data_IF_778282363770
#
_entry.id   IF_778282363770
#
_cell.length_a   1.000
_cell.length_b   1.000
_cell.length_c   1.000
_cell.angle_alpha   90.00
_cell.angle_beta   90.00
_cell.angle_gamma   90.00
#
_symmetry.space_group_name_H-M   'P 1'
#
loop_
_entity.id
_entity.type
_entity.pdbx_description
1 polymer ?
#
# COMPACT_ATOMS: atom_id res chain seq x y z
N UNK A 1 -8.51 -30.45 12.65
CA UNK A 1 -9.89 -30.27 12.59
C UNK A 1 -10.86 -29.33 13.62
N UNK A 2 -10.03 -28.96 14.09
CA UNK A 2 -10.99 -27.58 14.99
C UNK A 2 -10.13 -26.17 14.54
N UNK A 3 -10.00 -25.90 13.40
CA UNK A 3 -9.57 -24.78 12.90
C UNK A 3 -10.78 -24.24 12.50
N UNK A 4 -10.32 -22.90 12.79
CA UNK A 4 -11.42 -21.72 12.42
C UNK A 4 -10.56 -20.54 11.08
N UNK A 5 -10.85 -20.74 10.22
CA UNK A 5 -10.09 -19.97 9.04
C UNK A 5 -10.98 -18.43 8.45
N UNK A 6 -10.10 -17.45 8.85
CA UNK A 6 -10.59 -16.53 8.08
C UNK A 6 -10.20 -15.83 7.15
N UNK A 7 -10.96 -15.81 6.20
CA UNK A 7 -10.66 -15.42 4.33
C UNK A 7 -10.71 -13.59 4.38
N UNK A 8 -9.87 -12.71 4.46
CA UNK A 8 -10.08 -11.62 4.66
C UNK A 8 -9.81 -11.44 2.40
N UNK A 9 -10.35 -10.20 2.72
CA UNK A 9 -10.96 -9.88 1.00
C UNK A 9 -11.13 -10.44 0.05
N UNK A 10 -12.15 -11.77 0.60
CA UNK A 10 -12.61 -12.64 -0.19
C UNK A 10 -13.03 -12.61 -1.16
N UNK A 11 -13.40 -11.17 -1.55
CA UNK A 11 -14.02 -11.32 -3.13
C UNK A 11 -12.92 -11.24 -4.20
N UNK A 12 -11.26 -11.11 -3.32
CA UNK A 12 -10.09 -10.98 -4.63
C UNK A 12 -9.41 -12.60 -3.91
N UNK A 13 -9.47 -12.93 -3.25
CA UNK A 13 -9.02 -14.57 -2.33
C UNK A 13 -9.37 -15.47 -3.02
N UNK A 14 -10.50 -15.38 -3.02
CA UNK A 14 -11.16 -17.04 -3.81
C UNK A 14 -10.92 -17.34 -5.27
N UNK A 15 -11.35 -15.69 -6.05
CA UNK A 15 -11.09 -16.14 -7.69
C UNK A 15 -9.39 -16.19 -7.80
N UNK A 16 -8.33 -15.63 -6.83
CA UNK A 16 -6.94 -15.85 -6.62
C UNK A 16 -6.99 -17.72 -6.59
N UNK A 17 -7.20 -17.81 -5.49
CA UNK A 17 -7.08 -19.55 -5.30
C UNK A 17 -7.74 -20.21 -6.56
N UNK A 18 -8.98 -19.89 -6.83
CA UNK A 18 -9.50 -20.41 -8.21
C UNK A 18 -8.46 -20.83 -9.22
N UNK A 19 -7.78 -19.27 -9.60
CA UNK A 19 -6.69 -19.34 -10.37
C UNK A 19 -5.16 -20.04 -10.38
N UNK A 20 -5.20 -20.25 -9.39
CA UNK A 20 -3.41 -20.65 -8.92
C UNK A 20 -3.37 -21.55 -9.33
N UNK A 21 -3.70 -22.71 -9.31
CA UNK A 21 -3.92 -24.04 -10.29
C UNK A 21 -3.49 -23.94 -11.24
N UNK A 22 -4.50 -23.60 -12.05
CA UNK A 22 -4.36 -23.40 -13.51
C UNK A 22 -3.14 -22.47 -13.92
N UNK A 23 -2.65 -21.24 -13.72
CA UNK A 23 -1.51 -20.61 -13.87
C UNK A 23 -0.53 -21.34 -13.31
N UNK A 24 -0.30 -21.96 -12.48
CA UNK A 24 1.07 -22.92 -12.35
C UNK A 24 1.11 -23.97 -13.19
N UNK A 25 0.16 -24.67 -13.36
CA UNK A 25 0.03 -25.94 -14.33
C UNK A 25 0.57 -24.82 -15.66
N UNK A 26 0.03 -24.28 -16.56
CA UNK A 26 0.38 -24.00 -17.49
C UNK A 26 1.61 -23.24 -17.72
N UNK A 27 2.09 -22.54 -17.18
CA UNK A 27 3.59 -22.50 -16.87
C UNK A 27 4.56 -23.21 -16.86
N UNK A 28 4.12 -24.30 -16.26
CA UNK A 28 5.00 -25.33 -15.78
C UNK A 28 5.05 -25.72 -16.83
N UNK A 29 3.92 -26.42 -17.87
CA UNK A 29 3.78 -27.50 -18.97
C UNK A 29 4.53 -26.67 -19.72
N UNK A 30 4.70 -25.40 -20.09
CA UNK A 30 5.09 -24.57 -21.11
C UNK A 30 6.96 -24.53 -21.01
N UNK A 31 7.27 -24.39 -19.85
CA UNK A 31 8.54 -24.26 -19.43
C UNK A 31 9.10 -25.64 -19.28
N UNK A 32 8.37 -27.10 -19.33
CA UNK A 32 9.03 -28.79 -19.55
C UNK A 32 9.00 -28.95 -21.18
N UNK A 33 7.97 -28.50 -21.81
CA UNK A 33 7.67 -28.67 -23.08
C UNK A 33 8.80 -28.22 -24.00
N UNK A 34 9.22 -27.23 -23.78
CA UNK A 34 10.53 -26.25 -24.44
C UNK A 34 11.84 -26.65 -23.59
N UNK A 35 11.93 -27.09 -22.56
CA UNK A 35 12.98 -28.19 -21.64
C UNK A 35 13.46 -26.89 -20.82
N UNK A 36 12.96 -25.82 -20.74
CA UNK A 36 13.59 -24.78 -19.16
C UNK A 36 13.17 -25.74 -18.07
N UNK A 37 12.57 -26.73 -17.69
CA UNK A 37 12.40 -27.67 -16.67
C UNK A 37 12.29 -29.12 -16.72
N UNK A 38 12.04 -29.74 -16.19
CA UNK A 38 11.78 -31.68 -15.92
C UNK A 38 10.50 -31.65 -15.99
N UNK A 39 9.68 -33.08 -16.48
CA UNK A 39 8.46 -33.20 -16.19
C UNK A 39 8.13 -33.52 -14.73
N UNK A 40 8.77 -33.76 -13.79
CA UNK A 40 8.76 -33.92 -13.15
C UNK A 40 8.33 -32.38 -12.09
N UNK A 41 8.53 -31.56 -12.80
CA UNK A 41 8.25 -30.12 -11.96
C UNK A 41 6.68 -30.15 -11.80
N UNK A 42 5.44 -30.85 -12.37
CA UNK A 42 4.24 -30.85 -12.24
C UNK A 42 3.79 -31.76 -11.01
N UNK A 43 5.03 -32.57 -10.64
CA UNK A 43 4.32 -32.84 -9.18
C UNK A 43 4.15 -31.50 -8.31
N UNK A 44 5.18 -31.11 -7.93
CA UNK A 44 5.02 -29.99 -7.39
C UNK A 44 3.93 -28.42 -7.31
N UNK A 45 2.74 -28.91 -7.33
CA UNK A 45 1.50 -27.81 -7.60
C UNK A 45 0.90 -27.58 -6.27
N UNK A 46 0.54 -26.32 -6.66
CA UNK A 46 -0.71 -25.83 -5.92
C UNK A 46 -2.22 -26.73 -5.75
N UNK A 47 -2.76 -26.55 -4.22
CA UNK A 47 -4.26 -27.18 -4.65
C UNK A 47 -5.12 -27.00 -5.78
N UNK A 48 -6.29 -27.39 -5.94
CA UNK A 48 -6.88 -27.03 -6.93
C UNK A 48 -8.03 -26.72 -6.07
N UNK A 49 -8.62 -25.50 -6.37
CA UNK A 49 -10.21 -25.11 -5.91
C UNK A 49 -10.46 -25.91 -5.45
N UNK A 50 -11.10 -26.78 -5.56
CA UNK A 50 -12.39 -28.01 -5.58
C UNK A 50 -11.42 -28.71 -3.96
N UNK A 51 -10.45 -28.87 -4.60
CA UNK A 51 -8.97 -29.61 -3.29
C UNK A 51 -9.15 -28.96 -1.68
N UNK A 52 -8.99 -27.29 -2.03
CA UNK A 52 -8.94 -26.31 -1.13
C UNK A 52 -10.20 -26.50 -0.48
N UNK A 53 -11.16 -26.45 -1.07
CA UNK A 53 -12.69 -26.20 -0.85
C UNK A 53 -13.10 -27.38 0.24
N UNK A 54 -12.72 -28.67 -0.55
CA UNK A 54 -12.94 -29.96 0.15
C UNK A 54 -12.33 -29.90 1.71
N UNK A 55 -11.39 -29.74 2.14
CA UNK A 55 -10.32 -29.50 2.60
C UNK A 55 -10.75 -28.47 4.08
N UNK A 56 -11.31 -27.19 3.28
CA UNK A 56 -11.46 -26.19 4.43
C UNK A 56 -12.12 -26.45 5.66
N UNK A 57 -12.34 -26.45 7.14
CA UNK A 57 -13.12 -26.57 7.98
C UNK A 57 -14.13 -25.51 8.08
N UNK A 58 -14.56 -24.40 9.32
CA UNK A 58 -15.22 -23.45 9.48
C UNK A 58 -14.15 -22.23 9.43
N UNK A 59 -15.58 -21.68 8.38
CA UNK A 59 -14.62 -20.44 7.46
C UNK A 59 -15.49 -19.53 7.43
N UNK A 60 -14.76 -18.24 7.41
CA UNK A 60 -15.61 -16.84 7.64
C UNK A 60 -14.91 -16.04 6.63
N UNK A 61 -15.72 -15.43 5.52
CA UNK A 61 -15.33 -14.91 4.79
C UNK A 61 -15.72 -13.25 4.90
N UNK A 62 -14.84 -12.29 4.39
CA UNK A 62 -14.93 -10.96 5.29
C UNK A 62 -14.36 -10.55 4.05
N UNK A 63 -15.31 -9.42 3.41
CA UNK A 63 -15.40 -8.77 2.06
C UNK A 63 -16.16 -7.64 2.48
N UNK A 64 -15.81 -6.21 2.05
CA UNK A 64 -16.68 -5.01 1.85
C UNK A 64 -17.49 -5.17 0.91
N UNK A 65 -17.08 -5.88 0.03
CA UNK A 65 -17.83 -6.61 -0.88
C UNK A 65 -18.14 -7.81 -1.98
N UNK A 66 -18.65 -8.71 -1.14
CA UNK A 66 -18.68 -9.63 -1.20
C UNK A 66 -18.70 -10.23 -2.47
N UNK A 67 -18.02 -11.55 -3.39
CA UNK A 67 -18.16 -12.06 -4.84
C UNK A 67 -19.47 -13.02 -4.93
N UNK A 68 -19.79 -12.81 -5.86
CA UNK A 68 -20.91 -14.23 -6.42
C UNK A 68 -20.91 -15.49 -6.05
N UNK A 69 -19.52 -16.35 -5.99
CA UNK A 69 -19.38 -17.01 -5.05
C UNK A 69 -19.68 -17.47 -3.76
N UNK A 70 -19.26 -16.35 -2.66
CA UNK A 70 -19.60 -16.38 -1.13
C UNK A 70 -21.00 -16.33 -1.05
N UNK A 71 -21.78 -15.16 -1.30
CA UNK A 71 -22.79 -15.34 -1.84
C UNK A 71 -23.84 -16.41 -2.18
N UNK A 72 -23.94 -17.20 -3.61
CA UNK A 72 -23.85 -18.25 -4.12
C UNK A 72 -24.02 -19.37 -2.64
N UNK A 73 -22.70 -19.68 -1.84
CA UNK A 73 -22.35 -20.66 -0.47
C UNK A 73 -23.58 -20.17 0.15
N UNK A 74 -24.04 -18.46 0.43
CA UNK A 74 -25.04 -18.67 1.44
C UNK A 74 -26.09 -18.46 1.22
N UNK A 75 -26.63 -18.60 0.22
CA UNK A 75 -28.03 -18.27 -0.54
C UNK A 75 -27.91 -16.69 -0.06
N UNK A 76 -27.29 -15.98 -0.43
CA UNK A 76 -27.81 -14.77 -0.66
C UNK A 76 -27.52 -13.95 1.16
N UNK A 77 -27.38 -14.58 1.90
CA UNK A 77 -27.36 -14.31 3.23
C UNK A 77 -26.02 -14.04 3.93
N UNK A 78 -25.55 -13.06 4.10
CA UNK A 78 -24.45 -12.63 4.84
C UNK A 78 -24.57 -11.13 6.15
N UNK A 79 -23.59 -11.41 7.12
CA UNK A 79 -23.72 -10.96 8.14
C UNK A 79 -23.26 -9.26 7.72
N UNK A 80 -24.05 -8.03 8.10
CA UNK A 80 -23.61 -6.50 7.61
C UNK A 80 -22.66 -6.11 9.16
N UNK A 81 -21.75 -5.89 8.68
CA UNK A 81 -20.98 -5.28 9.77
C UNK A 81 -20.40 -3.34 9.27
N UNK A 82 -21.39 -2.59 9.39
CA UNK A 82 -21.52 -1.19 9.39
C UNK A 82 -20.84 -0.62 10.42
N UNK A 83 -21.48 -0.83 11.51
CA UNK A 83 -20.96 0.31 12.57
C UNK A 83 -19.63 0.83 12.96
N UNK A 84 -18.81 1.23 12.72
CA UNK A 84 -17.56 1.97 13.64
C UNK A 84 -17.39 2.36 14.67
N UNK A 85 -16.76 2.00 15.47
CA UNK A 85 -16.60 2.46 17.12
C UNK A 85 -16.21 3.67 16.91
N UNK A 86 -15.27 4.62 15.72
CA UNK A 86 -14.88 5.76 16.03
C UNK A 86 -15.79 7.04 15.79
N UNK A 87 -17.25 6.22 15.23
CA UNK A 87 -18.26 7.11 14.98
C UNK A 87 -18.39 7.49 13.14
N UNK A 88 -16.69 7.40 12.39
CA UNK A 88 -16.62 7.80 11.31
C UNK A 88 -17.47 7.48 10.56
N UNK A 89 -18.27 8.30 9.34
CA UNK A 89 -19.32 8.27 8.09
C UNK A 89 -18.30 7.83 6.69
N UNK A 90 -19.43 7.14 6.63
CA UNK A 90 -18.31 7.32 4.80
C UNK A 90 -18.53 8.49 4.27
N UNK A 91 -17.64 8.49 3.54
CA UNK A 91 -17.89 9.78 2.83
C UNK A 91 -19.25 10.15 1.99
N UNK A 92 -19.10 12.17 1.63
CA UNK A 92 -20.20 12.19 0.64
C UNK A 92 -19.33 12.13 -0.89
N UNK A 93 -20.48 11.84 -1.32
CA UNK A 93 -20.18 11.36 -2.81
C UNK A 93 -20.85 12.16 -3.99
N UNK A 94 -20.02 12.98 -4.70
CA UNK A 94 -20.70 13.98 -5.62
C UNK A 94 -20.48 13.58 -6.90
N UNK A 95 -21.06 13.23 -7.63
CA UNK A 95 -21.50 13.36 -9.22
C UNK A 95 -20.94 14.68 -9.80
N UNK A 96 -20.15 14.65 -10.60
CA UNK A 96 -19.56 15.98 -11.38
C UNK A 96 -19.43 15.75 -12.95
N UNK A 97 -20.03 17.15 -13.79
CA UNK A 97 -19.24 16.33 -15.43
C UNK A 97 -17.96 16.11 -15.80
N UNK A 98 -17.80 15.11 -16.37
CA UNK A 98 -16.70 14.77 -16.91
C UNK A 98 -15.62 15.90 -17.76
N UNK A 99 -16.45 16.63 -18.62
CA UNK A 99 -16.07 17.99 -19.21
C UNK A 99 -15.04 18.62 -19.19
N UNK A 100 -14.59 19.20 -17.56
CA UNK A 100 -13.63 20.15 -17.33
C UNK A 100 -13.26 19.22 -15.79
N UNK A 101 -13.02 17.91 -16.00
CA UNK A 101 -12.73 17.22 -14.86
C UNK A 101 -11.60 17.42 -14.62
N UNK A 102 -10.19 18.10 -15.38
CA UNK A 102 -8.80 18.22 -14.96
C UNK A 102 -8.87 19.66 -13.94
N UNK A 103 -9.23 20.34 -14.66
CA UNK A 103 -9.41 22.24 -14.18
C UNK A 103 -9.96 22.20 -12.68
N UNK A 104 -11.39 21.39 -12.79
CA UNK A 104 -12.18 20.78 -11.55
C UNK A 104 -11.41 19.86 -10.34
N UNK A 105 -11.02 19.57 -10.67
CA UNK A 105 -9.45 18.60 -9.95
C UNK A 105 -7.89 18.97 -9.49
N UNK A 106 -8.11 19.87 -10.14
CA UNK A 106 -6.91 20.98 -10.01
C UNK A 106 -7.20 21.65 -8.61
N UNK A 107 -8.11 22.06 -8.93
CA UNK A 107 -8.80 23.41 -7.83
C UNK A 107 -9.37 22.41 -6.78
N UNK A 108 -9.47 21.78 -6.43
CA UNK A 108 -10.08 20.82 -5.42
C UNK A 108 -8.62 20.33 -4.82
N UNK A 109 -8.00 19.46 -5.37
CA UNK A 109 -6.51 19.59 -5.20
C UNK A 109 -5.66 20.51 -4.27
N UNK A 110 -6.10 21.61 -4.99
CA UNK A 110 -5.18 22.71 -3.88
C UNK A 110 -5.66 22.98 -2.92
N UNK A 111 -7.54 23.02 -2.74
CA UNK A 111 -7.81 23.18 -1.79
C UNK A 111 -7.60 22.31 -0.45
N UNK A 112 -7.30 20.89 -0.70
CA UNK A 112 -7.13 19.65 0.21
C UNK A 112 -5.50 20.12 0.58
N UNK A 113 -4.85 20.43 -0.35
CA UNK A 113 -3.41 20.42 0.15
C UNK A 113 -3.04 21.73 1.06
N UNK A 114 -3.83 22.69 0.93
CA UNK A 114 -3.82 24.16 2.12
C UNK A 114 -4.08 23.90 3.27
N UNK A 115 -5.44 22.55 3.50
CA UNK A 115 -5.93 21.93 4.87
C UNK A 115 -5.37 20.80 5.37
N UNK A 116 -3.42 20.81 4.60
CA UNK A 116 -2.59 19.49 4.92
C UNK A 116 -2.96 18.58 4.98
N UNK A 117 -4.21 18.18 4.22
CA UNK A 117 -4.86 16.81 3.70
C UNK A 117 -4.20 16.11 2.21
N UNK A 118 -4.60 14.73 2.43
CA UNK A 118 -3.56 14.55 0.79
C UNK A 118 -5.06 13.73 -0.09
N UNK A 119 -4.82 13.98 -1.45
CA UNK A 119 -5.63 13.51 -2.22
C UNK A 119 -5.28 12.16 -3.12
N UNK A 120 -6.36 11.00 -3.84
CA UNK A 120 -5.90 10.16 -4.19
C UNK A 120 -6.79 10.49 -5.54
N UNK A 121 -6.41 10.59 -6.84
CA UNK A 121 -6.89 10.27 -7.95
C UNK A 121 -6.77 8.99 -8.40
N UNK A 122 -7.74 8.83 -9.14
CA UNK A 122 -7.68 7.35 -10.23
C UNK A 122 -8.28 7.49 -12.09
N UNK A 123 -7.37 7.04 -12.24
CA UNK A 123 -7.40 7.34 -14.07
C UNK A 123 -7.74 5.84 -14.57
N UNK A 124 -7.52 5.71 -16.00
CA UNK A 124 -8.09 4.87 -16.53
C UNK A 124 -7.13 3.88 -17.43
N UNK A 125 -6.06 4.62 -17.86
CA UNK A 125 -4.80 3.99 -18.33
C UNK A 125 -3.66 5.06 -18.04
N UNK A 126 -2.53 4.25 -17.82
CA UNK A 126 -1.13 4.47 -17.74
C UNK A 126 -0.87 5.87 -18.28
N UNK A 127 -0.58 6.55 -19.34
CA UNK A 127 -0.42 7.28 -19.93
C UNK A 127 -1.70 8.62 -19.40
N UNK A 128 -2.97 8.34 -19.31
CA UNK A 128 -3.63 9.60 -18.60
C UNK A 128 -3.40 9.61 -17.22
N UNK A 129 -2.46 8.76 -16.23
CA UNK A 129 -2.16 8.72 -15.38
C UNK A 129 -0.49 9.83 -15.43
N UNK A 130 -0.12 9.49 -16.22
CA UNK A 130 1.39 10.22 -16.66
C UNK A 130 1.00 12.05 -16.93
N UNK A 131 -0.10 12.07 -18.05
CA UNK A 131 -0.10 13.39 -18.52
C UNK A 131 -0.84 13.91 -17.54
N UNK A 132 -1.94 13.05 -16.77
CA UNK A 132 -2.48 14.25 -15.17
C UNK A 132 -1.36 14.43 -14.36
N UNK A 133 -0.51 13.67 -14.25
CA UNK A 133 0.57 14.44 -13.00
C UNK A 133 1.71 15.05 -13.46
N UNK A 134 1.77 15.25 -15.07
CA UNK A 134 2.73 16.08 -15.62
C UNK A 134 1.73 18.07 -15.17
N UNK A 135 0.49 17.90 -15.84
CA UNK A 135 -0.37 18.82 -15.67
C UNK A 135 -0.21 19.25 -14.33
N UNK A 136 -0.40 18.12 -13.67
CA UNK A 136 -0.65 19.07 -11.74
C UNK A 136 0.47 19.16 -10.97
N UNK A 137 1.76 18.95 -11.66
CA UNK A 137 3.28 19.45 -11.29
C UNK A 137 2.86 20.56 -11.79
N UNK A 138 3.02 20.95 -13.04
CA UNK A 138 3.25 22.31 -13.48
C UNK A 138 2.83 23.30 -13.14
N UNK A 139 1.26 22.89 -12.87
CA UNK A 139 0.21 23.89 -11.62
C UNK A 139 0.42 23.93 -10.62
N UNK A 140 2.17 23.45 -10.06
CA UNK A 140 2.47 24.18 -8.62
C UNK A 140 1.76 22.58 -7.48
N UNK A 141 1.20 22.08 -7.98
CA UNK A 141 0.90 20.60 -6.94
C UNK A 141 1.54 19.78 -6.98
N UNK A 142 2.06 19.10 -5.58
CA UNK A 142 3.28 17.85 -5.07
C UNK A 142 2.45 16.74 -5.70
N UNK A 143 2.42 16.35 -6.69
CA UNK A 143 1.70 15.28 -7.08
C UNK A 143 3.48 13.65 -7.32
N UNK A 144 2.28 12.74 -7.33
CA UNK A 144 3.14 11.93 -7.89
C UNK A 144 2.04 10.55 -8.11
N UNK A 145 2.65 9.57 -8.88
CA UNK A 145 1.61 8.70 -10.01
C UNK A 145 2.16 7.23 -9.66
N UNK A 146 1.50 6.03 -9.69
CA UNK A 146 1.33 5.07 -9.27
C UNK A 146 1.26 4.25 -10.18
N UNK A 147 1.96 2.85 -10.68
CA UNK A 147 1.31 2.30 -11.61
C UNK A 147 1.79 0.43 -11.71
N UNK A 148 2.00 -0.19 -12.21
CA UNK A 148 1.70 -1.92 -11.66
C UNK A 148 3.33 -2.16 -11.69
N UNK A 149 4.24 -0.93 -12.45
CA UNK A 149 5.49 -1.91 -12.62
C UNK A 149 6.79 -1.46 -11.53
N UNK A 150 5.84 -0.81 -10.62
CA UNK A 150 6.58 -0.23 -9.60
C UNK A 150 7.11 -1.43 -8.55
N UNK A 151 7.69 -1.52 -8.35
CA UNK A 151 8.45 -2.29 -7.02
C UNK A 151 7.72 -2.16 -5.28
N UNK A 152 7.91 -3.49 -5.11
CA UNK A 152 6.67 -3.50 -3.30
C UNK A 152 7.61 -2.34 -2.61
N UNK A 153 9.15 -2.28 -2.47
CA UNK A 153 9.49 -1.38 -1.47
C UNK A 153 9.53 0.01 -2.26
N UNK A 154 9.51 0.12 -3.55
CA UNK A 154 8.89 1.79 -3.88
C UNK A 154 7.64 2.26 -3.95
N UNK A 155 6.63 1.16 -3.70
CA UNK A 155 5.52 1.42 -3.40
C UNK A 155 5.40 2.27 -1.95
N UNK A 156 6.09 0.89 -1.40
CA UNK A 156 5.83 1.38 0.77
C UNK A 156 6.35 2.63 0.78
N UNK A 157 7.30 3.18 0.12
CA UNK A 157 8.50 4.69 0.17
C UNK A 157 7.25 5.59 -0.61
N UNK A 158 6.86 5.01 -1.68
CA UNK A 158 5.46 5.82 -2.04
C UNK A 158 4.20 6.90 -1.02
N UNK A 159 3.96 5.60 -0.57
CA UNK A 159 2.79 5.82 0.39
C UNK A 159 3.14 6.29 1.62
N UNK A 160 4.08 5.62 2.37
CA UNK A 160 4.45 6.77 3.59
C UNK A 160 5.21 8.67 2.91
N UNK A 161 5.53 8.35 1.83
CA UNK A 161 6.34 9.65 1.57
C UNK A 161 4.50 10.48 1.10
N UNK A 162 3.58 9.88 1.25
CA UNK A 162 2.57 10.54 0.72
C UNK A 162 1.91 11.31 2.00
N UNK A 163 1.86 10.55 2.95
CA UNK A 163 1.36 10.26 4.63
C UNK A 163 2.42 11.48 5.08
N UNK A 164 3.52 11.45 5.39
CA UNK A 164 4.47 12.18 5.93
C UNK A 164 4.15 13.42 4.93
N UNK A 165 3.32 13.83 3.94
CA UNK A 165 3.19 14.73 2.89
C UNK A 165 4.70 15.16 2.36
N UNK A 166 5.46 14.97 2.05
CA UNK A 166 6.50 14.82 0.84
C UNK A 166 5.60 15.51 -0.06
N UNK A 167 4.83 14.95 -1.15
CA UNK A 167 3.33 15.32 -1.94
C UNK A 167 2.35 14.99 -1.37
N UNK A 168 1.30 15.70 -2.18
CA UNK A 168 -0.33 16.03 -1.55
C UNK A 168 -0.87 15.04 -2.47
N UNK A 169 -0.59 14.55 -3.37
CA UNK A 169 -1.43 13.85 -4.26
C UNK A 169 -0.98 12.47 -5.07
N UNK A 170 -2.01 12.14 -5.06
CA UNK A 170 -1.02 10.27 -5.82
C UNK A 170 -2.10 10.28 -6.29
N UNK A 171 -1.78 9.82 -8.05
CA UNK A 171 -2.40 9.58 -9.54
C UNK A 171 -2.24 8.25 -9.36
N UNK A 172 -2.64 7.13 -9.83
CA UNK A 172 -3.04 5.47 -9.84
C UNK A 172 -4.07 5.17 -10.64
N UNK A 173 -4.01 3.97 -11.07
CA UNK A 173 -5.23 2.94 -12.26
C UNK A 173 -5.98 2.31 -11.50
N UNK A 174 -5.19 1.43 -10.84
CA UNK A 174 -5.65 0.10 -9.93
C UNK A 174 -5.48 0.03 -8.44
N UNK A 175 -4.45 0.69 -8.70
CA UNK A 175 -3.61 0.47 -7.09
C UNK A 175 -4.34 0.49 -6.30
N UNK A 176 -5.05 2.05 -5.98
CA UNK A 176 -5.52 2.66 -4.95
C UNK A 176 -6.83 1.55 -4.56
N UNK A 177 -7.13 0.68 -4.53
CA UNK A 177 -8.37 -0.48 -3.95
C UNK A 177 -7.99 -1.38 -3.15
N UNK A 178 -6.88 -2.37 -3.32
CA UNK A 178 -6.28 -3.11 -1.83
C UNK A 178 -5.57 -2.37 -1.06
N UNK A 179 -4.99 -2.90 0.41
CA UNK A 179 -4.06 -2.33 0.80
C UNK A 179 -2.64 -1.07 1.03
N UNK A 180 -4.25 -0.12 1.19
CA UNK A 180 -4.09 1.11 1.37
C UNK A 180 -4.89 1.79 2.69
N UNK A 181 -3.60 2.40 3.57
CA UNK A 181 -4.26 2.85 4.70
C UNK A 181 -3.55 4.22 4.46
N UNK A 182 -4.48 4.97 4.35
CA UNK A 182 -4.27 7.07 4.64
C UNK A 182 -5.12 7.69 5.10
N UNK A 183 -5.16 7.70 6.48
CA UNK A 183 -6.13 8.56 7.13
C UNK A 183 -6.02 9.74 6.82
N UNK A 184 -5.11 10.07 6.35
CA UNK A 184 -4.48 11.58 5.95
C UNK A 184 -5.45 12.26 4.67
N UNK A 185 -5.76 11.09 4.17
CA UNK A 185 -6.83 11.11 2.69
C UNK A 185 -8.12 11.50 2.90
N UNK A 186 -8.32 13.07 2.13
CA UNK A 186 -9.59 13.81 2.52
C UNK A 186 -10.21 13.89 1.27
N UNK A 187 -9.74 13.47 0.35
CA UNK A 187 -10.20 13.44 -1.06
C UNK A 187 -10.34 12.39 -2.31
N UNK A 188 -10.95 11.80 -2.66
CA UNK A 188 -10.75 10.70 -3.66
C UNK A 188 -11.40 11.05 -4.83
N UNK A 189 -10.96 11.39 -5.82
CA UNK A 189 -11.22 11.34 -7.18
C UNK A 189 -11.41 10.41 -8.38
N UNK A 190 -12.35 9.85 -8.56
CA UNK A 190 -12.52 9.29 -9.97
C UNK A 190 -12.38 9.35 -11.19
N UNK A 191 -11.47 9.87 -12.20
CA UNK A 191 -11.94 10.29 -13.58
C UNK A 191 -12.72 9.26 -14.22
N UNK A 192 -13.57 9.79 -15.15
CA UNK A 192 -14.19 9.08 -16.34
C UNK A 192 -14.82 7.76 -15.59
N UNK A 193 -15.89 8.17 -14.62
CA UNK A 193 -16.31 6.99 -13.64
C UNK A 193 -17.43 6.48 -14.16
N UNK A 194 -18.54 6.97 -16.05
CA UNK A 194 -19.01 6.42 -16.19
C UNK A 194 -18.42 5.55 -17.67
N UNK A 195 -16.98 5.29 -17.98
CA UNK A 195 -16.50 4.45 -18.70
C UNK A 195 -16.23 2.76 -17.51
N UNK A 196 -17.94 2.35 -17.95
CA UNK A 196 -18.10 1.06 -17.80
C UNK A 196 -16.70 -0.16 -17.94
N UNK A 197 -16.74 -0.87 -17.14
CA UNK A 197 -15.42 -1.95 -17.34
C UNK A 197 -15.04 -2.29 -15.86
N UNK A 198 -14.22 -3.32 -15.60
CA UNK A 198 -13.66 -3.87 -14.71
C UNK A 198 -12.93 -2.58 -13.42
N UNK A 199 -12.83 -1.80 -13.94
CA UNK A 199 -11.75 -0.67 -13.41
C UNK A 199 -13.33 0.19 -12.93
N UNK A 200 -13.89 0.43 -13.47
CA UNK A 200 -15.32 1.02 -12.48
C UNK A 200 -16.62 0.29 -12.65
N UNK A 201 -16.71 -1.15 -11.88
CA UNK A 201 -17.63 -1.80 -11.63
C UNK A 201 -18.11 -1.51 -10.27
N UNK A 202 -19.17 -1.33 -9.72
CA UNK A 202 -19.92 -1.13 -8.87
C UNK A 202 -18.64 -1.75 -7.47
N UNK A 203 -18.26 -2.72 -7.33
CA UNK A 203 -17.21 -3.09 -6.45
C UNK A 203 -16.17 -2.02 -6.59
N UNK A 204 -15.45 -2.15 -7.64
CA UNK A 204 -14.00 -1.15 -7.76
C UNK A 204 -14.44 0.01 -7.37
N UNK A 205 -15.82 0.68 -7.33
CA UNK A 205 -16.06 2.32 -6.99
C UNK A 205 -16.18 2.63 -5.66
N UNK A 206 -16.99 1.06 -5.09
CA UNK A 206 -16.89 1.22 -3.51
C UNK A 206 -16.00 1.02 -3.08
N UNK A 207 -14.87 0.28 -3.08
CA UNK A 207 -13.62 -0.01 -2.16
C UNK A 207 -13.03 1.18 -2.41
N UNK A 208 -13.01 2.28 -4.00
CA UNK A 208 -12.25 3.30 -3.70
C UNK A 208 -12.77 4.45 -3.21
N UNK A 209 -14.51 4.82 -3.34
CA UNK A 209 -14.98 5.04 -2.62
C UNK A 209 -14.38 5.18 -0.48
N UNK A 210 -14.88 4.38 -0.18
CA UNK A 210 -13.97 3.61 1.00
C UNK A 210 -12.37 4.67 1.38
N UNK A 211 -11.36 4.26 0.29
CA UNK A 211 -10.52 5.11 0.84
C UNK A 211 -10.36 6.89 1.73
N UNK A 212 -11.52 7.26 1.48
CA UNK A 212 -11.86 8.37 2.09
C UNK A 212 -12.45 8.50 3.31
N UNK A 213 -13.15 7.33 3.85
CA UNK A 213 -13.98 7.01 4.81
C UNK A 213 -12.96 6.88 6.27
N UNK A 214 -11.95 7.45 6.04
CA UNK A 214 -10.99 7.60 7.63
C UNK A 214 -10.83 8.94 7.93
N UNK A 215 -11.68 9.39 7.15
CA UNK A 215 -11.10 11.38 7.28
C UNK A 215 -12.56 11.82 7.49
N UNK A 216 -12.38 12.55 8.59
CA UNK A 216 -14.08 13.39 8.86
C UNK A 216 -14.69 14.18 7.79
N UNK A 217 -13.46 14.86 7.24
CA UNK A 217 -13.90 15.36 6.14
C UNK A 217 -13.24 14.82 4.60
N UNK A 218 -13.71 13.30 4.46
CA UNK A 218 -13.62 12.94 3.18
C UNK A 218 -14.96 12.92 2.37
N UNK A 219 -14.23 13.35 1.29
CA UNK A 219 -15.12 13.54 0.09
C UNK A 219 -15.02 12.98 -0.79
N UNK A 220 -15.72 12.65 -2.00
CA UNK A 220 -15.42 11.45 -3.00
C UNK A 220 -15.87 12.37 -3.79
N UNK A 221 -15.43 12.60 -5.06
CA UNK A 221 -15.75 13.37 -6.48
C UNK A 221 -15.94 12.09 -7.61
N UNK A 222 -17.23 12.03 -8.53
CA UNK A 222 -17.00 11.51 -9.40
C UNK A 222 -17.55 11.82 -10.55
N UNK A 223 -16.11 12.09 -11.57
CA UNK A 223 -16.30 12.72 -12.69
C UNK A 223 -16.89 11.54 -13.73
N UNK A 224 -18.39 11.87 -14.02
CA UNK A 224 -19.27 11.63 -15.17
C UNK A 224 -20.04 12.32 -15.73
N UNK A 225 -20.30 11.47 -16.94
CA UNK A 225 -21.58 12.69 -17.76
C UNK A 225 -22.66 12.06 -17.76
N UNK A 226 -22.48 10.43 -17.60
CA UNK A 226 -23.61 9.89 -17.29
C UNK A 226 -23.58 9.24 -15.95
N UNK A 227 -24.79 8.69 -15.18
CA UNK A 227 -24.86 8.15 -13.83
C UNK A 227 -25.09 6.86 -14.93
N UNK A 228 -24.27 5.67 -14.83
CA UNK A 228 -24.44 4.36 -15.09
C UNK A 228 -25.17 3.18 -13.90
N UNK A 229 -25.22 2.16 -14.10
CA UNK A 229 -26.08 1.74 -13.29
C UNK A 229 -24.72 1.10 -11.62
N UNK A 230 -23.43 0.98 -12.16
CA UNK A 230 -22.32 0.73 -11.26
C UNK A 230 -22.33 2.16 -10.36
N UNK A 231 -22.57 3.17 -10.61
CA UNK A 231 -22.26 4.67 -10.32
C UNK A 231 -23.06 4.23 -9.28
N UNK A 232 -24.72 4.03 -9.61
CA UNK A 232 -25.88 4.72 -8.90
C UNK A 232 -25.59 3.52 -7.32
N UNK A 233 -25.50 1.91 -7.71
CA UNK A 233 -25.31 1.14 -6.69
C UNK A 233 -24.05 1.82 -6.07
N UNK A 234 -23.24 1.84 -6.58
CA UNK A 234 -21.98 2.38 -5.28
C UNK A 234 -22.74 3.69 -4.69
N UNK A 235 -23.31 4.54 -5.06
CA UNK A 235 -23.77 5.58 -4.57
C UNK A 235 -25.03 5.18 -3.45
N UNK A 236 -26.12 4.47 -3.45
CA UNK A 236 -26.87 3.51 -2.77
C UNK A 236 -25.86 3.31 -1.60
N UNK A 237 -25.22 2.44 -1.62
CA UNK A 237 -24.53 1.46 -0.72
C UNK A 237 -24.04 2.50 0.25
N UNK A 238 -23.09 3.47 -0.65
CA UNK A 238 -22.56 4.50 0.49
C UNK A 238 -23.50 5.43 1.05
N UNK A 239 -24.32 5.75 0.74
CA UNK A 239 -25.50 6.36 1.29
C UNK A 239 -26.33 5.51 2.71
N UNK A 240 -26.34 4.51 2.41
CA UNK A 240 -27.46 3.19 3.19
C UNK A 240 -26.39 3.40 4.50
N UNK A 241 -24.85 2.97 3.87
CA UNK A 241 -23.87 2.98 5.28
C UNK A 241 -24.02 4.42 5.76
N UNK A 242 -23.58 5.39 5.54
CA UNK A 242 -23.81 6.69 6.25
C UNK A 242 -24.94 7.16 7.09
N UNK A 243 -26.09 6.83 6.22
CA UNK A 243 -27.54 6.97 6.94
C UNK A 243 -27.64 6.00 8.34
N UNK A 244 -26.63 4.50 8.00
CA UNK A 244 -27.12 3.97 9.61
C UNK A 244 -26.04 4.38 10.53
N UNK A 245 -25.14 5.04 9.76
CA UNK A 245 -23.86 5.40 10.86
C UNK A 245 -24.15 6.32 11.51
N UNK A 246 -24.91 7.13 10.57
CA UNK A 246 -25.40 8.71 11.60
C UNK A 246 -26.18 8.31 12.18
N UNK A 247 -27.17 7.40 12.08
CA UNK A 247 -28.21 7.32 13.02
C UNK A 247 -27.71 6.75 14.65
N UNK A 248 -27.19 5.57 14.46
CA UNK A 248 -26.11 5.08 15.31
C UNK A 248 -25.41 6.07 16.47
N UNK A 249 -24.38 7.09 15.82
CA UNK A 249 -23.99 8.01 16.17
C UNK A 249 -24.97 8.72 16.97
N UNK A 250 -25.74 9.48 16.68
CA UNK A 250 -26.56 10.37 16.98
C UNK A 250 -27.57 9.32 17.80
N UNK A 251 -27.43 8.23 18.32
CA UNK A 251 -28.82 7.64 19.40
C UNK A 251 -27.49 7.34 20.19
N UNK A 252 -26.43 7.63 19.98
CA UNK A 252 -25.36 6.52 21.34
C UNK A 252 -24.75 8.03 21.47
N UNK A 253 -24.79 9.09 21.19
CA UNK A 253 -24.23 10.49 21.24
C UNK A 253 -22.72 10.17 21.20
N UNK A 254 -22.77 9.67 20.18
CA UNK A 254 -20.81 9.24 19.93
C UNK A 254 -20.43 10.95 18.46
N UNK A 255 -19.11 11.30 19.36
CA UNK A 255 -19.02 12.41 18.60
C UNK A 255 -17.29 11.87 17.38
N UNK A 256 -17.93 11.99 15.97
CA UNK A 256 -17.00 11.31 15.14
C UNK A 256 -15.10 11.70 15.42
N UNK A 257 -14.76 10.56 15.61
CA UNK A 257 -13.24 11.48 15.78
C UNK A 257 -11.98 10.72 14.33
N UNK A 258 -11.20 11.42 13.89
CA UNK A 258 -10.34 11.06 12.76
C UNK A 258 -9.38 10.17 13.34
N UNK A 259 -9.12 9.04 12.69
CA UNK A 259 -8.37 7.88 12.86
C UNK A 259 -6.83 8.45 12.85
N UNK A 260 -6.03 8.89 14.06
CA UNK A 260 -4.28 8.78 13.68
C UNK A 260 -3.63 7.96 14.11
N UNK A 261 -2.96 7.31 12.93
CA UNK A 261 -1.81 6.01 12.77
C UNK A 261 -0.71 6.86 12.41
N UNK A 262 0.57 6.16 13.51
CA UNK A 262 1.90 6.41 14.04
C UNK A 262 2.25 5.87 12.10
N UNK A 263 3.34 6.49 11.59
CA UNK A 263 4.00 6.46 10.65
C UNK A 263 5.06 5.84 11.01
N UNK A 264 5.12 4.41 11.14
CA UNK A 264 6.44 3.49 11.41
C UNK A 264 6.79 3.41 9.80
N UNK A 265 8.75 2.83 10.50
CA UNK A 265 9.27 2.66 9.20
C UNK A 265 8.83 0.98 9.17
N UNK A 266 8.32 0.67 7.99
CA UNK A 266 7.82 -0.40 7.65
C UNK A 266 9.46 -1.45 7.98
N UNK A 267 10.37 -0.96 6.95
CA UNK A 267 11.38 -1.59 6.61
C UNK A 267 12.32 -1.31 8.41
N UNK A 268 11.90 -0.80 9.63
CA UNK A 268 12.23 -1.35 10.55
C UNK A 268 11.68 -2.25 11.39
N UNK A 269 9.94 -2.16 11.24
CA UNK A 269 9.09 -3.41 11.84
C UNK A 269 9.37 -5.07 10.92
N UNK A 270 9.76 -4.92 9.85
CA UNK A 270 10.16 -6.15 8.96
C UNK A 270 11.86 -6.73 9.68
N UNK A 271 12.12 -5.73 9.92
CA UNK A 271 13.75 -6.32 10.09
C UNK A 271 13.38 -7.09 11.38
N UNK A 272 12.45 -6.06 12.41
CA UNK A 272 12.53 -6.00 14.02
C UNK A 272 11.70 -7.55 14.39
N UNK A 273 10.60 -7.53 13.02
CA UNK A 273 9.86 -9.32 13.80
C UNK A 273 10.74 -10.21 13.62
N UNK A 274 11.72 -10.17 13.45
CA UNK A 274 12.75 -11.63 13.21
C UNK A 274 13.53 -11.35 15.07
N UNK A 275 13.74 -10.37 15.44
CA UNK A 275 14.27 -10.41 16.49
C UNK A 275 13.41 -10.07 17.81
N UNK A 276 13.47 -11.13 18.69
CA UNK A 276 12.63 -10.68 20.04
C UNK A 276 12.94 -9.91 20.96
N UNK A 277 11.77 -9.27 20.71
CA UNK A 277 12.03 -7.70 21.86
C UNK A 277 12.31 -8.14 23.08
N UNK A 278 13.76 -8.08 23.40
CA UNK A 278 14.49 -7.90 24.84
C UNK A 278 13.92 -7.05 25.27
N UNK A 279 13.03 -6.83 25.96
CA UNK A 279 12.82 -5.52 27.52
C UNK A 279 14.16 -4.99 27.41
N UNK A 280 14.76 -4.07 27.25
CA UNK A 280 15.78 -3.31 27.57
C UNK A 280 15.01 -2.24 28.83
N UNK A 281 15.55 -3.13 30.02
CA UNK A 281 14.95 -2.01 31.41
C UNK A 281 15.77 -1.10 31.33
N UNK A 282 15.26 0.11 31.64
CA UNK A 282 15.83 0.95 31.56
C UNK A 282 16.58 1.60 33.36
N UNK A 283 17.89 0.76 33.10
CA UNK A 283 18.92 0.85 33.79
C UNK A 283 20.31 1.13 33.58
N UNK A 284 19.97 2.91 32.73
CA UNK A 284 21.11 3.55 32.44
C UNK A 284 21.97 3.77 33.02
N UNK A 285 23.82 3.52 33.07
CA UNK A 285 25.12 4.38 33.48
C UNK A 285 26.00 3.06 33.74
N UNK A 286 25.80 2.04 34.32
CA UNK A 286 26.72 1.24 35.12
C UNK A 286 27.13 -0.12 34.37
N UNK A 287 25.87 -0.43 34.20
CA UNK A 287 25.75 -1.96 33.38
C UNK A 287 26.49 -2.01 32.10
N UNK A 288 26.30 -0.66 30.94
CA UNK A 288 26.35 -1.06 29.12
C UNK A 288 27.79 -1.44 28.82
N UNK A 289 28.77 -0.69 29.59
CA UNK A 289 30.28 -1.41 29.35
C UNK A 289 30.71 -2.78 29.63
N UNK A 290 29.86 -3.17 30.64
CA UNK A 290 30.07 -4.38 30.62
C UNK A 290 29.26 -5.45 29.99
N UNK A 291 28.29 -5.18 29.62
CA UNK A 291 27.15 -5.25 28.65
C UNK A 291 27.82 -5.75 27.29
N UNK A 292 28.69 -4.75 26.72
CA UNK A 292 28.99 -4.84 25.65
C UNK A 292 30.46 -5.38 25.68
N UNK A 293 31.25 -5.59 26.86
CA UNK A 293 32.05 -6.06 26.90
C UNK A 293 32.06 -8.16 27.08
N UNK A 294 30.74 -8.24 27.29
CA UNK A 294 30.52 -9.88 27.16
C UNK A 294 29.68 -9.79 25.53
N UNK A 295 29.32 -8.97 25.17
CA UNK A 295 28.49 -9.48 23.68
C UNK A 295 29.75 -9.50 22.71
N UNK A 296 30.94 -8.76 22.77
CA UNK A 296 31.85 -8.58 22.14
C UNK A 296 32.88 -10.14 21.96
N UNK A 297 32.79 -11.26 23.59
CA UNK A 297 33.80 -11.97 23.73
C UNK A 297 32.60 -13.35 23.57
N UNK A 298 30.71 -12.97 23.14
CA UNK A 298 30.39 -14.08 22.26
C UNK A 298 30.44 -14.10 21.12
N UNK A 299 30.62 -12.99 20.45
CA UNK A 299 30.65 -12.55 18.91
C UNK A 299 32.11 -13.54 18.76
N UNK A 300 32.90 -13.43 19.59
CA UNK A 300 34.45 -13.83 19.00
C UNK A 300 34.20 -16.12 19.40
N UNK A 301 34.07 -15.96 20.27
CA UNK A 301 33.27 -17.53 20.67
C UNK A 301 32.65 -18.20 19.60
N UNK A 302 31.13 -17.30 19.25
CA UNK A 302 30.71 -17.62 17.71
C UNK A 302 31.24 -17.84 16.80
N UNK A 303 32.53 -16.60 16.34
CA UNK A 303 33.45 -16.70 15.43
C UNK A 303 34.09 -18.12 15.42
N UNK A 304 35.01 -18.52 16.39
CA UNK A 304 35.76 -19.64 16.31
C UNK A 304 34.77 -20.57 16.41
N UNK A 305 33.78 -20.73 16.82
CA UNK A 305 32.77 -22.31 16.33
C UNK A 305 32.16 -22.14 15.08
N UNK A 306 33.21 -21.31 14.14
CA UNK A 306 32.27 -21.39 13.02
C UNK A 306 30.88 -20.84 12.68
N UNK A 307 30.26 -20.38 13.14
CA UNK A 307 28.80 -20.28 13.78
C UNK A 307 28.39 -18.22 13.40
N UNK A 308 28.76 -18.08 12.23
CA UNK A 308 29.13 -16.79 11.13
C UNK A 308 27.74 -15.96 11.27
N UNK A 309 26.42 -16.61 11.24
CA UNK A 309 25.52 -16.07 11.28
C UNK A 309 24.96 -15.54 12.99
N UNK A 310 25.59 -16.11 13.82
CA UNK A 310 25.32 -15.85 15.36
C UNK A 310 26.03 -14.99 15.40
N UNK A 311 27.53 -14.82 14.92
CA UNK A 311 28.55 -13.86 15.23
C UNK A 311 28.34 -12.62 14.13
N UNK A 312 27.50 -12.50 13.40
CA UNK A 312 27.20 -11.41 12.83
C UNK A 312 25.92 -10.95 13.26
N UNK A 313 24.44 -11.50 13.96
CA UNK A 313 23.57 -10.82 14.68
C UNK A 313 24.26 -10.62 15.97
N UNK A 314 25.19 -10.74 16.71
CA UNK A 314 25.93 -10.40 17.88
C UNK A 314 26.50 -9.06 17.74
N UNK A 315 27.25 -9.02 16.14
CA UNK A 315 28.04 -7.58 15.43
C UNK A 315 27.06 -6.89 15.38
N UNK A 316 25.84 -6.73 15.04
CA UNK A 316 24.95 -6.18 14.82
C UNK A 316 24.43 -5.01 15.88
N UNK A 317 24.31 -6.11 16.90
CA UNK A 317 23.74 -5.54 18.21
C UNK A 317 24.75 -4.70 19.12
N UNK A 318 26.18 -4.93 19.05
CA UNK A 318 26.93 -3.97 19.43
C UNK A 318 26.91 -2.69 18.65
N UNK A 319 27.30 -3.19 17.42
CA UNK A 319 27.03 -1.98 16.68
C UNK A 319 26.15 -0.57 16.97
N UNK A 320 25.08 -1.11 17.24
CA UNK A 320 23.40 -0.68 17.40
C UNK A 320 23.65 -0.02 19.24
N UNK A 321 24.11 -0.52 20.06
CA UNK A 321 24.08 -0.48 21.43
C UNK A 321 25.34 0.69 21.22
N UNK A 322 26.60 0.60 20.37
CA UNK A 322 27.20 2.06 20.62
C UNK A 322 27.18 2.77 19.85
N UNK A 323 25.94 2.68 18.94
CA UNK A 323 25.47 4.16 18.39
C UNK A 323 24.23 4.27 19.53
N UNK A 324 23.79 4.06 19.46
CA UNK A 324 23.61 4.69 21.06
C UNK A 324 23.70 5.45 22.10
N UNK A 325 24.85 4.53 22.55
CA UNK A 325 25.42 5.76 23.41
C UNK A 325 26.60 6.37 23.03
N UNK A 326 26.31 7.11 21.67
CA UNK A 326 26.76 7.68 20.75
C UNK A 326 25.74 8.91 20.71
N UNK A 327 24.95 8.49 20.71
CA UNK A 327 23.48 9.51 20.61
C UNK A 327 22.79 10.21 22.57
N UNK A 328 23.60 9.60 23.02
CA UNK A 328 23.62 10.19 24.10
C UNK A 328 24.40 11.04 24.72
N UNK A 329 25.92 10.78 24.14
CA UNK A 329 26.83 12.00 24.12
C UNK A 329 26.47 13.31 23.52
N UNK A 330 25.69 13.10 22.36
CA UNK A 330 25.75 14.82 21.54
C UNK A 330 24.67 15.43 21.86
N UNK A 331 24.41 16.60 22.41
CA UNK A 331 23.71 17.61 22.89
C UNK A 331 22.61 17.98 21.95
N UNK A 332 21.58 17.85 22.54
CA UNK A 332 19.98 18.17 21.20
C UNK A 332 19.81 19.55 20.43
N UNK A 333 20.67 20.21 20.87
CA UNK A 333 20.98 21.31 19.93
C UNK A 333 21.81 21.39 18.68
N UNK A 334 22.43 20.34 18.75
CA UNK A 334 23.20 20.39 17.16
C UNK A 334 22.39 19.16 16.13
N UNK A 335 21.53 18.26 16.72
CA UNK A 335 20.54 17.71 15.88
C UNK A 335 19.81 18.66 14.58
N UNK A 336 19.01 19.95 14.99
CA UNK A 336 19.04 20.86 13.64
C UNK A 336 19.55 21.02 13.20
N UNK A 337 20.58 21.41 13.25
CA UNK A 337 21.54 21.81 12.11
C UNK A 337 22.39 21.12 10.89
N UNK A 338 22.37 19.71 11.43
CA UNK A 338 22.80 18.53 10.54
C UNK A 338 22.01 18.28 9.36
N UNK A 339 20.48 18.36 9.70
CA UNK A 339 19.20 17.63 8.94
C UNK A 339 19.05 18.95 7.81
N UNK A 340 19.44 19.99 8.08
CA UNK A 340 19.49 21.26 7.05
C UNK A 340 20.70 21.12 5.83
N UNK A 341 21.71 20.35 6.16
CA UNK A 341 22.65 20.58 5.30
C UNK A 341 22.81 18.77 4.41
N UNK A 342 21.53 18.38 4.40
CA UNK A 342 21.76 16.71 3.37
C UNK A 342 20.75 16.95 1.98
N UNK A 343 20.46 18.14 1.96
CA UNK A 343 19.91 18.35 0.48
C UNK A 343 20.88 18.89 -0.54
N UNK A 344 21.35 17.86 -1.43
CA UNK A 344 21.38 17.64 -2.47
C UNK A 344 22.99 18.15 -2.89
N UNK A 345 24.36 17.64 -3.17
CA UNK A 345 25.74 18.36 -3.36
C UNK A 345 25.34 18.52 -4.86
N UNK A 346 25.29 19.87 -5.47
CA UNK A 346 25.15 20.11 -6.58
C UNK A 346 26.41 19.29 -7.38
N UNK A 347 26.08 19.40 -8.96
CA UNK A 347 27.02 18.52 -9.70
C UNK A 347 28.40 19.26 -9.50
N UNK A 348 29.46 18.11 -9.22
CA UNK A 348 30.47 17.68 -9.93
C UNK A 348 30.51 17.49 -11.21
N UNK A 349 31.43 18.61 -11.97
CA UNK A 349 31.73 18.49 -13.46
C UNK A 349 33.22 17.51 -13.11
N UNK A 350 32.78 16.32 -14.41
CA UNK A 350 33.66 15.42 -14.43
C UNK A 350 34.43 16.00 -15.50
N UNK A 351 35.97 16.41 -15.09
CA UNK A 351 37.05 16.20 -16.50
C UNK A 351 37.37 14.66 -16.80
N UNK A 352 37.42 15.19 -18.15
CA UNK A 352 37.71 14.03 -18.71
C UNK A 352 38.54 12.79 -18.14
N UNK A 353 38.68 11.55 -18.40
CA UNK A 353 39.60 10.49 -18.64
C UNK A 353 39.70 9.58 -19.99
N UNK A 354 40.85 9.46 -20.88
CA UNK A 354 40.46 9.52 -22.22
C UNK A 354 40.69 8.03 -22.72
N UNK A 355 39.72 7.37 -23.42
CA UNK A 355 40.11 6.35 -24.23
C UNK A 355 39.09 5.01 -23.87
N UNK A 356 37.95 4.84 -24.36
CA UNK A 356 37.60 3.62 -25.10
C UNK A 356 36.40 3.74 -25.48
N UNK A 357 36.60 3.62 -27.27
CA UNK A 357 35.48 3.92 -28.42
C UNK A 357 34.51 2.64 -28.27
N UNK A 358 33.48 2.73 -28.14
CA UNK A 358 32.70 1.37 -28.45
C UNK A 358 31.80 1.96 -29.15
N UNK A 359 32.00 1.05 -30.72
CA UNK A 359 30.80 0.88 -31.49
C UNK A 359 29.88 0.63 -31.32
N UNK A 360 28.53 1.53 -31.30
CA UNK A 360 27.28 1.88 -31.27
C UNK A 360 26.74 1.02 -32.64
N UNK A 361 26.42 -0.34 -32.91
CA UNK A 361 25.50 -0.25 -34.06
C UNK A 361 23.96 -0.29 -34.04
N UNK A 362 24.00 0.69 -35.37
CA UNK A 362 22.37 1.14 -35.26
C UNK A 362 21.71 0.19 -36.22
N UNK A 363 20.19 -0.65 -35.76
CA UNK A 363 19.89 -1.52 -36.02
C UNK A 363 18.73 -0.63 -36.36
N UNK A 364 18.62 -0.51 -37.78
CA UNK A 364 17.44 -0.09 -38.86
C UNK A 364 16.28 -1.08 -38.88
N UNK A 365 15.30 -0.91 -38.55
CA UNK A 365 14.09 -1.69 -38.79
C UNK A 365 13.32 -1.52 -40.30
N UNK A 366 13.52 -2.04 -41.33
CA UNK A 366 12.51 -1.51 -42.68
C UNK A 366 10.94 -2.41 -42.30
N UNK A 367 10.12 -1.80 -42.21
CA UNK A 367 8.67 -1.71 -42.39
C UNK A 367 8.20 -2.88 -43.31
N UNK A 368 7.26 -3.85 -43.90
CA UNK A 368 6.90 -4.29 -45.04
C UNK A 368 5.53 -4.17 -43.81
#
# INVERSE_FOLDING_TARGET
>A
DNTLIFVDESHVTVPQLNGMYKGDHTRKKTLSEYGFRLPSCMDNRPLKFQEWDAMRTQTIFVSATPGPWELQQTSGKFVDQVIRPTGLCDPEVQVRPAKNQVDDLLTECKEIAKKNYRSLVTTLTKKMAEDLTEYLHENGVKVRYMHSDIDTLERIEIIRDLRIGVFDVLVGINLLREGLDIPECALVAILDADKEGFLRSERSLIQTIGRAARNLEGKVILYADKKTKSIEKAIEETERRRKRQLQYNKKNNINATSIKKGISDILESVYERDYTKIDIDSSIGHNLKKHLKSLKKKMKEAAENLEFEEAAKVRDEIKKLEASELEISINPKIRKSKLQNKIYPEGRSTQGRPGTKSKRKKWKIKIY
#
